data_IF_368590244428
#
_entry.id   IF_368590244428
#
_cell.length_a   1.000
_cell.length_b   1.000
_cell.length_c   1.000
_cell.angle_alpha   90.00
_cell.angle_beta   90.00
_cell.angle_gamma   90.00
#
_symmetry.space_group_name_H-M   'P 1'
#
loop_
_entity.id
_entity.type
_entity.pdbx_description
1 polymer ?
#
# COMPACT_ATOMS: atom_id res chain seq x y z
N UNK A 1 -84.24 35.13 33.65
CA UNK A 1 -83.55 36.82 34.01
C UNK A 1 -82.26 36.62 33.58
N UNK A 2 -82.06 37.53 33.32
CA UNK A 2 -80.80 37.99 32.48
C UNK A 2 -79.00 37.52 32.53
N UNK A 3 -78.93 37.25 30.71
CA UNK A 3 -77.47 37.48 30.55
C UNK A 3 -76.70 38.72 31.03
N UNK A 4 -75.35 38.37 31.64
CA UNK A 4 -74.55 39.36 29.90
C UNK A 4 -73.19 38.21 29.57
N UNK A 5 -72.88 38.49 28.64
CA UNK A 5 -71.45 38.94 28.52
C UNK A 5 -70.04 38.18 28.64
N UNK A 6 -69.33 37.49 27.23
CA UNK A 6 -68.64 37.77 26.69
C UNK A 6 -67.38 38.17 26.77
N UNK A 7 -66.61 36.97 26.71
CA UNK A 7 -65.15 37.38 26.11
C UNK A 7 -64.66 36.32 25.29
N UNK A 8 -64.30 37.39 24.02
CA UNK A 8 -63.17 36.98 23.05
C UNK A 8 -61.74 36.39 23.27
N UNK A 9 -61.62 34.86 23.50
CA UNK A 9 -60.08 34.81 23.23
C UNK A 9 -59.64 34.77 22.10
N UNK A 10 -58.68 35.61 21.50
CA UNK A 10 -57.86 35.78 20.58
C UNK A 10 -56.40 34.40 20.52
N UNK A 11 -57.20 33.70 19.88
CA UNK A 11 -56.12 32.95 20.02
C UNK A 11 -54.86 33.22 18.97
N UNK A 12 -53.56 34.21 19.60
CA UNK A 12 -52.36 34.36 18.70
C UNK A 12 -51.81 32.83 17.80
N UNK A 13 -51.50 33.05 16.54
CA UNK A 13 -50.98 32.25 16.50
C UNK A 13 -49.53 32.46 16.22
N UNK A 14 -48.58 31.70 17.26
CA UNK A 14 -47.22 31.91 17.19
C UNK A 14 -46.90 31.37 16.08
N UNK A 15 -46.06 31.86 14.72
CA UNK A 15 -45.40 31.35 13.27
C UNK A 15 -44.11 31.50 14.07
N UNK A 16 -43.74 30.14 14.70
CA UNK A 16 -41.96 30.00 15.04
C UNK A 16 -41.67 29.49 13.72
N UNK A 17 -41.21 30.78 12.87
CA UNK A 17 -39.88 30.60 12.05
C UNK A 17 -39.21 29.74 12.04
N UNK A 18 -38.92 28.11 12.02
CA UNK A 18 -37.77 28.17 11.80
C UNK A 18 -36.88 28.70 10.61
N UNK A 19 -35.78 29.05 11.53
CA UNK A 19 -34.68 29.20 10.35
C UNK A 19 -33.70 28.68 9.90
N UNK A 20 -34.41 27.74 9.00
CA UNK A 20 -32.87 27.22 8.07
C UNK A 20 -31.51 28.70 8.51
N UNK A 21 -30.37 27.81 9.11
CA UNK A 21 -29.18 29.22 9.08
C UNK A 21 -28.77 28.34 7.64
N UNK A 22 -28.81 29.39 6.76
CA UNK A 22 -28.13 28.32 5.69
C UNK A 22 -26.30 27.50 6.47
N UNK A 23 -26.30 26.87 6.20
CA UNK A 23 -25.41 25.39 6.07
C UNK A 23 -24.37 26.16 4.93
N UNK A 24 -23.13 26.92 5.90
CA UNK A 24 -22.19 27.29 4.69
C UNK A 24 -21.73 26.03 3.96
N UNK A 25 -21.89 26.08 3.25
CA UNK A 25 -21.24 24.85 2.02
C UNK A 25 -20.05 25.48 1.88
N UNK A 26 -19.05 24.81 2.38
CA UNK A 26 -17.57 25.17 2.77
C UNK A 26 -17.06 25.11 0.81
N UNK A 27 -16.11 25.95 0.82
CA UNK A 27 -16.19 26.32 -0.91
C UNK A 27 -15.08 24.31 -0.99
N UNK A 28 -15.40 24.72 -2.59
CA UNK A 28 -14.82 23.64 -3.19
C UNK A 28 -12.98 23.28 -2.61
N UNK A 29 -12.59 24.52 -2.57
CA UNK A 29 -11.04 24.28 -1.60
C UNK A 29 -11.30 24.11 -0.78
N UNK A 30 -11.59 24.63 0.34
CA UNK A 30 -11.45 24.48 1.64
C UNK A 30 -11.95 22.86 2.12
N UNK A 31 -12.36 22.39 1.24
CA UNK A 31 -12.89 20.77 1.32
C UNK A 31 -11.46 19.83 1.34
N UNK A 32 -10.73 20.25 0.21
CA UNK A 32 -9.64 19.51 -0.23
C UNK A 32 -8.55 20.18 0.79
N UNK A 33 -8.54 21.38 0.69
CA UNK A 33 -7.18 21.62 1.93
C UNK A 33 -7.72 21.00 3.49
N UNK A 34 -8.63 20.61 4.23
CA UNK A 34 -9.56 20.04 5.29
C UNK A 34 -8.99 18.63 5.01
N UNK A 35 -9.29 18.00 3.89
CA UNK A 35 -8.77 16.68 3.77
C UNK A 35 -7.47 16.32 3.64
N UNK A 36 -6.58 17.37 3.43
CA UNK A 36 -5.29 17.07 2.92
C UNK A 36 -4.93 17.24 4.31
N UNK A 37 -4.99 18.09 5.13
CA UNK A 37 -4.49 18.51 6.43
C UNK A 37 -5.17 17.37 7.77
N UNK A 38 -6.43 16.72 7.53
CA UNK A 38 -6.59 15.61 7.92
C UNK A 38 -5.73 14.54 8.17
N UNK A 39 -5.83 14.24 6.59
CA UNK A 39 -4.36 13.32 5.96
C UNK A 39 -2.48 13.19 6.94
N UNK A 40 -2.48 14.51 6.57
CA UNK A 40 -1.34 15.11 7.23
C UNK A 40 -1.32 14.59 9.15
N UNK A 41 -2.17 14.95 9.45
CA UNK A 41 -2.80 14.41 10.87
C UNK A 41 -3.17 13.28 11.25
N UNK A 42 -2.84 12.47 10.26
CA UNK A 42 -2.91 10.78 10.26
C UNK A 42 -4.81 10.84 10.85
N UNK A 43 -5.85 11.83 10.24
CA UNK A 43 -7.07 11.37 11.02
C UNK A 43 -7.46 11.28 9.56
N UNK A 44 -7.11 9.75 9.29
CA UNK A 44 -7.42 8.88 8.28
C UNK A 44 -9.24 8.60 7.78
N UNK A 45 -9.43 8.84 8.70
CA UNK A 45 -11.85 8.75 8.86
C UNK A 45 -12.18 10.10 8.16
N UNK A 46 -11.52 11.22 9.15
CA UNK A 46 -11.74 12.50 8.38
C UNK A 46 -11.58 12.44 7.63
N UNK A 47 -9.88 12.52 6.63
CA UNK A 47 -9.71 12.71 5.51
C UNK A 47 -10.89 11.79 4.07
N UNK A 48 -11.11 11.04 5.02
CA UNK A 48 -11.82 9.99 3.91
C UNK A 48 -13.08 10.57 3.78
N UNK A 49 -13.76 11.45 4.87
CA UNK A 49 -15.36 11.67 4.67
C UNK A 49 -15.08 12.99 4.00
N UNK A 50 -13.95 13.92 4.39
CA UNK A 50 -14.15 15.27 3.62
C UNK A 50 -13.89 15.14 2.09
N UNK A 51 -12.97 14.09 1.46
CA UNK A 51 -12.90 13.41 0.72
C UNK A 51 -14.45 13.22 -0.43
N UNK A 52 -14.51 12.09 0.29
CA UNK A 52 -16.39 11.66 -0.21
C UNK A 52 -17.59 12.90 -0.24
N UNK A 53 -16.55 14.14 0.66
CA UNK A 53 -17.77 15.00 1.29
C UNK A 53 -17.78 16.35 -0.55
N UNK A 54 -16.28 15.82 -0.72
CA UNK A 54 -15.94 16.82 -2.03
C UNK A 54 -16.49 16.62 -3.14
N UNK A 55 -16.65 15.04 -3.22
CA UNK A 55 -17.16 14.51 -4.44
C UNK A 55 -18.74 13.95 -4.69
N UNK A 56 -19.19 14.30 -3.59
CA UNK A 56 -20.76 13.84 -3.74
C UNK A 56 -20.74 15.41 -3.71
N UNK A 57 -20.56 16.47 -3.85
CA UNK A 57 -20.45 17.66 -4.14
C UNK A 57 -20.61 18.39 -5.02
N UNK A 58 -19.06 18.06 -5.82
CA UNK A 58 -18.51 18.57 -6.98
C UNK A 58 -17.54 17.08 -7.63
N UNK A 59 -18.74 16.07 -8.15
CA UNK A 59 -18.27 15.02 -8.26
C UNK A 59 -17.55 15.09 -10.30
N UNK A 60 -17.90 16.28 -10.77
CA UNK A 60 -17.07 16.83 -12.18
C UNK A 60 -15.71 18.05 -11.91
N UNK A 61 -15.57 18.40 -10.32
CA UNK A 61 -14.53 19.21 -10.02
C UNK A 61 -14.07 18.93 -10.61
N UNK A 62 -12.69 19.86 -10.63
CA UNK A 62 -11.25 19.91 -11.51
C UNK A 62 -9.98 19.53 -9.78
N UNK A 63 -10.73 19.42 -8.83
CA UNK A 63 -10.18 18.48 -7.52
C UNK A 63 -10.40 17.25 -7.57
N UNK A 64 -11.63 16.62 -8.17
CA UNK A 64 -11.96 15.42 -7.98
C UNK A 64 -11.17 14.65 -7.98
N UNK A 65 -9.88 14.22 -8.48
CA UNK A 65 -8.39 13.89 -8.85
C UNK A 65 -8.13 13.23 -7.43
N UNK A 66 -7.68 14.99 -7.12
CA UNK A 66 -7.06 14.88 -5.94
C UNK A 66 -7.60 14.45 -4.88
N UNK A 67 -9.23 14.74 -4.47
CA UNK A 67 -10.08 13.79 -3.61
C UNK A 67 -10.00 12.30 -3.50
N UNK A 68 -10.11 11.71 -4.74
CA UNK A 68 -9.60 10.32 -4.67
C UNK A 68 -8.75 10.09 -4.46
N UNK A 69 -7.60 11.04 -4.29
CA UNK A 69 -5.89 10.28 -4.03
C UNK A 69 -5.80 10.72 -2.44
N UNK A 70 -6.36 11.89 -1.75
CA UNK A 70 -6.35 12.09 -0.50
C UNK A 70 -7.43 10.72 -0.10
N UNK A 71 -8.22 10.49 -0.24
CA UNK A 71 -9.36 9.00 -0.34
C UNK A 71 -8.36 7.76 -0.02
N UNK A 72 -7.63 7.82 -1.47
CA UNK A 72 -6.90 6.49 -1.45
C UNK A 72 -5.58 6.38 -0.69
N UNK A 73 -5.34 7.21 -0.43
CA UNK A 73 -3.94 7.27 0.74
C UNK A 73 -4.42 7.25 2.41
N UNK A 74 -5.24 8.13 2.40
CA UNK A 74 -6.06 7.80 4.09
C UNK A 74 -6.40 6.36 4.24
N UNK A 75 -6.85 4.88 3.28
CA UNK A 75 -7.05 3.49 2.71
C UNK A 75 -6.26 3.02 3.12
N UNK A 76 -4.87 3.67 2.23
CA UNK A 76 -3.39 2.71 2.42
C UNK A 76 -2.83 3.28 3.96
N UNK A 77 -2.92 3.91 4.37
CA UNK A 77 -2.11 4.46 5.44
C UNK A 77 -2.63 4.00 6.67
N UNK A 78 -4.49 3.79 6.41
CA UNK A 78 -5.10 4.14 7.65
C UNK A 78 -4.75 2.54 8.88
N UNK A 79 -4.78 2.62 10.20
CA UNK A 79 -4.39 1.61 10.83
C UNK A 79 -4.43 0.02 10.87
N UNK A 80 -4.35 -1.15 10.77
CA UNK A 80 -5.05 -2.19 10.30
C UNK A 80 -5.64 -2.78 11.57
N UNK A 81 -6.82 -3.18 11.11
CA UNK A 81 -7.11 -4.01 12.80
C UNK A 81 -7.27 -5.23 12.66
N UNK A 82 -7.32 -6.09 11.00
CA UNK A 82 -7.54 -7.30 10.95
C UNK A 82 -6.90 -7.25 9.65
N UNK A 83 -6.58 -8.53 9.07
CA UNK A 83 -6.24 -8.89 7.76
C UNK A 83 -6.67 -8.85 6.67
N UNK A 84 -8.52 -8.95 6.92
CA UNK A 84 -9.71 -9.13 6.20
C UNK A 84 -9.84 -7.32 5.61
N UNK A 85 -9.79 -6.55 6.93
CA UNK A 85 -9.82 -5.06 6.51
C UNK A 85 -8.76 -4.49 6.17
N UNK A 86 -7.16 -4.94 6.25
CA UNK A 86 -5.65 -3.99 5.39
C UNK A 86 -6.59 -4.68 3.89
N UNK A 87 -6.68 -6.32 3.55
CA UNK A 87 -6.89 -6.30 2.02
C UNK A 87 -8.25 -5.38 1.80
N UNK A 88 -9.32 -5.52 2.38
CA UNK A 88 -10.51 -4.34 2.00
C UNK A 88 -10.09 -3.51 1.68
N UNK A 89 -9.59 -2.38 2.50
CA UNK A 89 -8.76 -1.12 2.16
C UNK A 89 -7.60 -0.70 0.82
N UNK A 90 -6.74 -1.77 0.81
CA UNK A 90 -6.20 -1.96 -0.02
C UNK A 90 -6.83 -1.81 -1.88
N UNK A 91 -7.84 -2.97 -1.48
CA UNK A 91 -8.71 -2.64 -2.50
C UNK A 91 -9.25 -1.69 -3.61
N UNK A 92 -9.88 -0.76 -2.23
CA UNK A 92 -10.54 -0.06 -2.01
C UNK A 92 -9.93 1.47 -2.41
N UNK A 93 -8.37 1.59 -1.74
CA UNK A 93 -7.33 2.43 -2.06
C UNK A 93 -6.83 2.49 -3.89
N UNK A 94 -6.52 1.23 -4.52
CA UNK A 94 -6.26 0.78 -5.40
C UNK A 94 -7.26 1.48 -6.48
N UNK A 95 -8.89 0.92 -6.35
CA UNK A 95 -9.84 1.89 -6.80
C UNK A 95 -9.58 2.98 -7.05
N UNK A 96 -9.35 3.83 -5.91
CA UNK A 96 -9.50 5.45 -5.80
C UNK A 96 -8.44 6.01 -6.15
N UNK A 97 -7.33 5.42 -6.78
CA UNK A 97 -6.26 6.06 -7.46
C UNK A 97 -6.57 5.81 -9.02
N UNK A 98 -6.93 4.79 -9.53
CA UNK A 98 -7.21 4.41 -10.96
C UNK A 98 -8.36 5.76 -10.99
N UNK A 99 -9.65 5.38 -10.67
CA UNK A 99 -10.07 6.57 -10.60
C UNK A 99 -10.10 7.92 -11.17
N UNK A 100 -8.82 8.16 -10.12
CA UNK A 100 -7.92 9.10 -9.92
C UNK A 100 -7.35 9.90 -11.63
N UNK A 101 -6.71 8.85 -11.76
CA UNK A 101 -6.27 8.47 -13.31
C UNK A 101 -7.42 9.18 -14.34
N UNK A 102 -8.44 8.29 -14.23
CA UNK A 102 -9.46 8.53 -14.69
C UNK A 102 -9.79 9.92 -15.22
N UNK A 103 -9.98 10.54 -14.31
CA UNK A 103 -10.08 12.30 -14.07
C UNK A 103 -9.38 12.86 -15.18
N UNK A 104 -8.03 12.61 -15.45
CA UNK A 104 -7.14 13.01 -16.37
C UNK A 104 -6.61 14.19 -15.49
N UNK A 105 -5.73 13.72 -13.94
CA UNK A 105 -5.32 14.76 -13.19
C UNK A 105 -3.93 15.43 -14.02
N UNK A 106 -3.39 16.43 -13.31
CA UNK A 106 -1.83 16.75 -13.91
C UNK A 106 -0.57 16.02 -13.83
N UNK A 107 0.56 16.06 -14.53
CA UNK A 107 1.53 15.58 -14.08
C UNK A 107 1.91 14.98 -13.25
N UNK A 108 1.91 15.72 -12.10
CA UNK A 108 2.49 15.27 -10.90
C UNK A 108 1.60 14.81 -9.94
N UNK A 109 0.66 15.08 -10.12
CA UNK A 109 -0.59 13.97 -9.42
C UNK A 109 -0.59 12.79 -9.99
N UNK A 110 -0.60 12.38 -11.46
CA UNK A 110 -0.34 11.72 -11.89
C UNK A 110 1.07 10.68 -11.64
N UNK A 111 2.10 11.11 -11.21
CA UNK A 111 3.15 10.50 -11.09
C UNK A 111 2.94 9.88 -9.68
N UNK A 112 2.14 10.70 -8.82
CA UNK A 112 2.13 10.23 -7.24
C UNK A 112 0.56 8.80 -7.56
N UNK A 113 -0.02 9.07 -8.23
CA UNK A 113 -1.00 7.71 -8.33
C UNK A 113 -0.24 6.98 -9.05
N UNK A 114 0.44 6.87 -10.00
CA UNK A 114 1.17 5.75 -10.40
C UNK A 114 1.98 4.91 -9.34
N UNK A 115 2.35 5.45 -8.81
CA UNK A 115 3.81 5.08 -7.69
C UNK A 115 2.89 4.82 -6.48
N UNK A 116 2.01 5.07 -6.05
CA UNK A 116 0.46 4.66 -5.57
C UNK A 116 -0.08 3.24 -5.87
N UNK A 117 -0.34 3.26 -6.59
CA UNK A 117 -0.82 2.01 -6.99
C UNK A 117 0.25 1.26 -7.31
N UNK A 118 1.16 1.57 -7.59
CA UNK A 118 2.64 0.14 -8.17
C UNK A 118 3.06 -0.17 -6.72
N UNK A 119 2.72 0.19 -5.21
CA UNK A 119 2.69 0.10 -4.41
C UNK A 119 1.79 -0.84 -3.65
N UNK A 120 0.65 -0.39 -3.55
CA UNK A 120 -0.48 -1.36 -3.42
C UNK A 120 -0.74 -2.21 -4.18
N UNK A 121 -0.48 -2.20 -5.86
CA UNK A 121 -0.45 -3.73 -6.83
C UNK A 121 0.71 -4.98 -5.93
N UNK A 122 2.00 -3.83 -5.46
CA UNK A 122 2.87 -4.79 -5.24
C UNK A 122 2.13 -5.86 -3.80
N UNK A 123 1.90 -5.28 -2.77
CA UNK A 123 0.92 -5.64 -1.65
C UNK A 123 -0.05 -6.99 -1.75
N UNK A 124 -0.83 -6.62 -3.03
CA UNK A 124 -1.70 -7.66 -3.50
C UNK A 124 -0.88 -8.54 -4.37
N UNK A 125 0.42 -8.68 -4.62
CA UNK A 125 1.14 -9.63 -5.29
C UNK A 125 0.74 -9.74 -6.75
N UNK A 126 0.06 -8.38 -7.15
CA UNK A 126 -0.10 -8.22 -8.98
C UNK A 126 1.70 -7.71 -9.18
N UNK A 127 2.53 -8.31 -8.80
CA UNK A 127 3.78 -7.68 -9.59
C UNK A 127 3.87 -7.11 -10.96
N UNK A 128 2.94 -7.91 -11.72
CA UNK A 128 3.01 -6.94 -13.05
C UNK A 128 2.60 -5.60 -12.91
N UNK A 129 1.27 -5.49 -12.23
CA UNK A 129 1.25 -4.20 -11.87
C UNK A 129 2.26 -3.10 -11.38
N UNK A 130 2.62 -3.45 -10.46
CA UNK A 130 3.47 -2.84 -9.59
C UNK A 130 4.34 -2.03 -10.17
N UNK A 131 5.15 -3.22 -11.32
CA UNK A 131 6.53 -2.50 -12.45
C UNK A 131 5.84 -1.85 -13.28
N UNK A 132 4.46 -1.97 -13.99
CA UNK A 132 4.31 -1.12 -15.07
C UNK A 132 4.17 0.31 -14.06
N UNK A 133 3.16 0.52 -13.43
CA UNK A 133 2.76 1.49 -12.91
C UNK A 133 4.23 2.40 -12.36
N UNK A 134 5.02 1.80 -11.08
CA UNK A 134 6.30 1.90 -11.20
C UNK A 134 7.22 2.93 -12.14
N UNK A 135 6.65 2.18 -12.95
CA UNK A 135 7.53 3.26 -14.49
C UNK A 135 7.32 3.91 -14.87
N UNK A 136 5.88 4.05 -14.70
CA UNK A 136 4.60 5.45 -15.23
C UNK A 136 5.46 6.22 -14.33
N UNK A 137 5.71 5.65 -13.16
CA UNK A 137 5.07 7.10 -11.83
C UNK A 137 6.69 8.01 -12.76
N UNK A 138 8.11 6.95 -12.47
CA UNK A 138 9.41 7.64 -12.68
C UNK A 138 9.79 9.14 -13.42
N UNK A 139 8.81 8.96 -14.64
CA UNK A 139 9.07 10.89 -15.19
C UNK A 139 8.53 11.57 -14.44
N UNK A 140 7.35 11.49 -14.39
CA UNK A 140 6.39 12.35 -13.77
C UNK A 140 6.99 12.32 -11.81
N UNK A 141 7.79 11.59 -11.05
CA UNK A 141 7.70 12.13 -9.73
C UNK A 141 9.20 13.00 -9.82
N UNK A 142 8.85 14.27 -8.72
CA UNK A 142 9.65 15.02 -8.73
C UNK A 142 10.79 15.43 -7.92
N UNK A 143 11.00 14.57 -6.67
CA UNK A 143 11.95 14.22 -5.83
C UNK A 143 12.60 13.12 -6.05
N UNK A 144 14.36 13.32 -5.65
CA UNK A 144 15.08 11.97 -5.34
C UNK A 144 15.05 11.04 -4.85
N UNK A 145 14.19 11.22 -3.63
CA UNK A 145 13.67 10.04 -2.72
C UNK A 145 13.01 9.47 -3.39
N UNK A 146 11.64 10.04 -3.75
CA UNK A 146 10.24 9.25 -4.76
C UNK A 146 11.04 8.59 -5.38
N UNK A 147 11.56 8.80 -6.55
CA UNK A 147 12.07 8.09 -7.72
C UNK A 147 13.03 7.17 -7.19
N UNK A 148 13.88 7.40 -6.03
CA UNK A 148 14.29 6.27 -5.95
C UNK A 148 13.58 4.73 -4.94
N UNK A 149 13.20 5.28 -4.63
CA UNK A 149 12.36 4.42 -3.59
C UNK A 149 11.34 3.14 -4.65
N UNK A 150 10.86 4.52 -5.79
CA UNK A 150 9.86 3.97 -6.56
C UNK A 150 10.59 2.49 -8.01
N UNK A 151 11.64 3.31 -8.29
CA UNK A 151 12.84 2.66 -8.82
C UNK A 151 13.20 1.07 -8.37
N UNK A 152 13.59 1.21 -7.16
CA UNK A 152 14.22 0.27 -6.62
C UNK A 152 13.11 -1.05 -6.16
N UNK A 153 11.85 0.13 -5.51
CA UNK A 153 10.28 -1.27 -5.67
C UNK A 153 10.11 -1.66 -6.63
N UNK A 154 10.24 -1.61 -7.75
CA UNK A 154 9.91 -1.79 -9.10
C UNK A 154 11.19 -2.99 -9.45
N UNK A 155 12.32 -2.73 -8.95
CA UNK A 155 13.42 -3.79 -9.13
C UNK A 155 12.90 -4.99 -8.48
N UNK A 156 12.46 -4.56 -7.09
CA UNK A 156 11.75 -5.83 -6.22
C UNK A 156 10.42 -6.68 -6.98
N UNK A 157 9.66 -5.90 -7.54
CA UNK A 157 8.84 -6.59 -8.06
C UNK A 157 9.25 -7.60 -9.30
N UNK A 158 10.31 -6.93 -9.94
CA UNK A 158 10.64 -7.74 -11.30
C UNK A 158 11.25 -8.77 -10.59
N UNK A 159 11.98 -8.82 -9.60
CA UNK A 159 12.85 -10.09 -8.68
C UNK A 159 12.19 -11.44 -8.58
N UNK A 160 10.74 -10.64 -8.21
CA UNK A 160 9.92 -11.37 -7.32
C UNK A 160 8.83 -12.46 -8.54
N UNK A 161 8.83 -11.59 -9.96
CA UNK A 161 8.51 -12.26 -10.98
C UNK A 161 9.38 -13.11 -11.65
N UNK A 162 10.49 -13.29 -10.66
CA UNK A 162 11.76 -13.88 -11.44
C UNK A 162 12.73 -13.59 -12.40
N UNK A 163 12.30 -12.15 -12.67
CA UNK A 163 12.99 -11.23 -13.62
C UNK A 163 14.39 -11.00 -13.05
N UNK A 164 15.13 -11.75 -12.80
CA UNK A 164 16.24 -11.67 -12.05
C UNK A 164 17.34 -10.38 -12.38
N UNK A 165 17.60 -10.37 -14.06
CA UNK A 165 18.43 -9.74 -14.82
C UNK A 165 17.65 -8.45 -14.84
N UNK A 166 16.58 -8.25 -15.07
CA UNK A 166 15.70 -7.33 -15.08
C UNK A 166 16.10 -6.50 -13.84
N UNK A 167 15.75 -7.01 -12.83
CA UNK A 167 15.99 -6.54 -11.57
C UNK A 167 16.99 -6.15 -11.41
N UNK A 168 18.25 -6.43 -11.65
CA UNK A 168 19.73 -6.33 -11.62
C UNK A 168 19.86 -5.03 -12.29
N UNK A 169 19.18 -4.81 -13.60
CA UNK A 169 19.02 -3.58 -14.54
C UNK A 169 18.57 -2.31 -13.60
N UNK A 170 17.60 -2.71 -13.00
CA UNK A 170 16.91 -1.99 -12.50
C UNK A 170 18.14 -1.38 -11.12
N UNK A 171 17.93 -2.24 -10.50
CA UNK A 171 18.88 -1.92 -8.99
C UNK A 171 20.38 -1.28 -9.31
N UNK A 172 20.92 -1.52 -10.35
CA UNK A 172 21.85 -1.14 -11.09
C UNK A 172 21.81 0.46 -11.25
N UNK A 173 20.82 0.92 -11.97
CA UNK A 173 20.29 2.39 -12.19
C UNK A 173 19.92 2.76 -10.46
N UNK A 174 19.13 2.43 -9.83
CA UNK A 174 18.79 3.35 -8.91
C UNK A 174 20.39 2.97 -8.12
N UNK A 175 21.51 2.27 -7.85
CA UNK A 175 22.53 3.06 -7.32
C UNK A 175 23.56 4.20 -8.96
N UNK A 176 23.43 4.12 -9.68
CA UNK A 176 23.81 5.08 -10.37
C UNK A 176 23.21 6.60 -10.72
N UNK A 177 21.97 6.16 -10.59
CA UNK A 177 21.30 7.79 -10.47
C UNK A 177 20.83 8.50 -9.52
N UNK A 178 20.92 7.57 -7.92
CA UNK A 178 20.61 7.73 -6.33
C UNK A 178 21.75 7.49 -5.37
N UNK A 179 23.11 7.51 -6.05
CA UNK A 179 23.78 7.63 -5.36
C UNK A 179 23.81 7.91 -3.37
N UNK A 180 24.28 7.05 -2.69
CA UNK A 180 24.51 6.84 -1.06
C UNK A 180 22.80 7.38 -0.50
N UNK A 181 21.44 6.50 -1.03
CA UNK A 181 20.31 6.53 -0.74
C UNK A 181 20.27 5.39 -0.20
N UNK A 182 18.91 5.32 0.68
CA UNK A 182 18.90 3.79 1.61
C UNK A 182 18.22 3.10 0.55
N UNK A 183 17.75 3.20 -0.51
CA UNK A 183 17.17 2.71 -1.99
C UNK A 183 17.99 2.39 -2.85
N UNK A 184 19.27 2.80 -2.89
CA UNK A 184 20.24 2.54 -3.52
C UNK A 184 21.55 1.33 -2.28
N UNK A 185 21.30 1.86 -1.14
CA UNK A 185 22.45 0.59 -0.51
C UNK A 185 21.28 -0.90 -0.19
N UNK A 186 20.10 -0.87 -0.39
CA UNK A 186 19.22 -1.94 -0.17
C UNK A 186 18.81 -2.54 -1.65
N UNK A 187 19.14 -1.87 -2.80
CA UNK A 187 19.26 -2.28 -4.35
C UNK A 187 20.62 -2.98 -4.71
N UNK A 188 21.87 -3.01 -3.87
CA UNK A 188 23.36 -3.25 -3.87
C UNK A 188 23.13 -4.81 -3.00
N UNK A 189 22.44 -4.50 -2.03
CA UNK A 189 21.82 -5.78 -1.07
C UNK A 189 21.42 -6.54 -2.05
N UNK A 190 20.83 -6.92 -2.83
CA UNK A 190 19.67 -7.62 -3.97
C UNK A 190 20.30 -8.12 -5.20
N UNK A 191 21.58 -6.99 -5.69
CA UNK A 191 21.92 -7.26 -6.67
C UNK A 191 22.37 -9.12 -7.25
N UNK A 192 22.68 -9.97 -7.99
CA UNK A 192 23.28 -10.91 -8.12
C UNK A 192 22.22 -12.29 -7.47
N UNK A 193 21.15 -11.44 -7.18
CA UNK A 193 20.31 -13.09 -6.46
C UNK A 193 19.41 -13.97 -7.90
N UNK A 194 19.31 -14.79 -7.83
CA UNK A 194 18.82 -15.53 -9.39
C UNK A 194 18.30 -16.60 -8.70
N UNK A 195 17.55 -16.57 -7.19
CA UNK A 195 16.41 -17.70 -6.95
C UNK A 195 15.93 -17.05 -5.52
N UNK A 196 14.89 -17.51 -5.46
CA UNK A 196 14.33 -17.35 -3.77
C UNK A 196 14.61 -18.54 -3.00
N UNK A 197 14.60 -18.79 -1.84
CA UNK A 197 14.54 -19.70 -0.71
C UNK A 197 13.61 -19.49 0.30
N UNK A 198 12.89 -20.64 0.64
CA UNK A 198 12.25 -20.97 2.02
C UNK A 198 13.32 -21.15 3.29
N UNK A 199 13.91 -20.01 4.27
CA UNK A 199 14.21 -20.28 5.25
C UNK A 199 13.35 -21.24 6.04
N UNK A 200 13.79 -21.86 7.02
CA UNK A 200 13.07 -22.45 7.77
C UNK A 200 13.29 -23.07 9.38
N UNK A 201 14.61 -22.59 9.50
CA UNK A 201 14.92 -22.62 11.16
C UNK A 201 16.60 -22.12 11.08
N UNK A 202 17.04 -22.14 12.14
CA UNK A 202 18.20 -21.43 12.21
C UNK A 202 18.94 -22.00 13.60
N UNK A 203 20.30 -22.55 14.05
CA UNK A 203 20.36 -23.35 14.78
C UNK A 203 21.80 -22.83 15.24
N UNK A 204 22.18 -22.84 16.13
CA UNK A 204 23.57 -22.74 16.72
C UNK A 204 24.52 -24.00 16.43
N UNK A 205 23.75 -25.48 16.48
CA UNK A 205 24.22 -26.36 16.58
C UNK A 205 24.47 -27.12 15.47
N UNK A 206 25.38 -27.33 14.30
CA UNK A 206 25.48 -28.04 13.40
C UNK A 206 24.73 -28.94 12.93
N UNK A 207 25.17 -29.75 14.57
CA UNK A 207 24.04 -31.38 14.60
C UNK A 207 22.70 -31.40 14.53
N UNK A 208 22.29 -30.35 15.08
CA UNK A 208 20.35 -29.97 14.85
C UNK A 208 20.52 -29.69 13.30
N UNK A 209 20.96 -28.57 12.62
CA UNK A 209 20.97 -28.21 11.03
C UNK A 209 21.25 -30.11 10.65
N UNK A 210 22.37 -30.51 10.43
CA UNK A 210 22.24 -31.97 9.54
C UNK A 210 21.47 -32.77 9.83
N UNK A 211 20.46 -33.33 10.81
CA UNK A 211 19.57 -33.55 10.74
C UNK A 211 17.83 -33.30 10.77
N UNK A 212 18.09 -32.04 10.70
CA UNK A 212 17.08 -31.45 9.66
C UNK A 212 17.04 -31.39 8.18
N UNK A 213 18.15 -31.32 7.78
CA UNK A 213 18.93 -31.38 6.39
C UNK A 213 18.20 -32.67 5.73
N UNK A 214 18.88 -33.79 6.49
CA UNK A 214 18.41 -35.26 6.06
C UNK A 214 17.35 -35.90 6.29
N UNK A 215 16.47 -35.04 7.06
CA UNK A 215 14.81 -35.70 7.22
C UNK A 215 14.58 -34.49 5.67
N UNK A 216 14.59 -33.39 5.69
CA UNK A 216 13.92 -32.58 4.42
C UNK A 216 14.40 -33.30 3.11
N UNK A 217 16.03 -33.72 3.14
CA UNK A 217 15.93 -34.86 1.66
C UNK A 217 15.00 -36.09 1.74
N UNK A 218 14.89 -36.50 2.75
CA UNK A 218 14.12 -37.85 2.65
C UNK A 218 12.54 -37.56 2.30
N UNK A 219 12.19 -36.35 2.48
CA UNK A 219 10.58 -35.94 2.32
C UNK A 219 10.73 -35.58 0.58
N UNK A 220 12.03 -35.79 -0.22
CA UNK A 220 12.40 -35.14 -1.42
C UNK A 220 12.41 -33.32 -1.73
N UNK A 221 12.39 -33.06 -0.42
CA UNK A 221 13.00 -31.74 -0.83
C UNK A 221 14.31 -31.23 -0.99
N UNK A 222 14.63 -30.15 -1.14
CA UNK A 222 16.34 -29.61 -1.43
C UNK A 222 16.31 -28.74 -1.21
N UNK A 223 17.34 -29.56 0.82
CA UNK A 223 17.50 -28.58 1.63
C UNK A 223 18.65 -28.02 1.36
N UNK A 224 19.34 -26.50 1.69
CA UNK A 224 20.55 -26.31 1.64
C UNK A 224 20.69 -25.58 2.94
N UNK A 225 22.27 -25.84 3.38
CA UNK A 225 22.99 -24.69 4.65
C UNK A 225 23.73 -23.98 4.35
N UNK A 226 23.33 -23.12 5.17
CA UNK A 226 24.51 -21.69 5.06
C UNK A 226 25.06 -21.24 6.65
N UNK A 227 26.22 -20.90 6.32
CA UNK A 227 26.44 -20.39 7.95
C UNK A 227 26.26 -18.78 7.83
N UNK A 228 25.35 -17.97 8.73
CA UNK A 228 25.42 -16.77 8.71
C UNK A 228 26.42 -16.21 9.34
N UNK A 229 26.68 -14.94 9.38
CA UNK A 229 27.69 -14.00 9.85
C UNK A 229 28.10 -14.21 11.30
N UNK A 230 26.94 -14.76 12.18
CA UNK A 230 27.40 -15.10 13.83
C UNK A 230 27.62 -16.31 13.76
N UNK A 231 27.80 -17.21 12.54
CA UNK A 231 28.49 -18.77 12.82
C UNK A 231 27.13 -19.52 13.11
N UNK A 232 25.87 -19.37 12.67
CA UNK A 232 24.66 -19.70 13.09
C UNK A 232 24.32 -20.46 11.85
N UNK A 233 23.45 -21.63 11.51
CA UNK A 233 23.12 -22.86 11.03
C UNK A 233 22.14 -22.74 10.49
N UNK A 234 22.05 -21.80 8.85
CA UNK A 234 20.23 -21.31 8.34
C UNK A 234 20.19 -22.63 7.93
N UNK A 235 19.09 -23.47 7.78
CA UNK A 235 18.43 -24.16 6.90
C UNK A 235 17.42 -23.58 6.01
N UNK A 236 17.33 -24.20 4.80
CA UNK A 236 16.77 -23.26 3.56
C UNK A 236 15.98 -24.30 2.98
N UNK A 237 14.83 -24.22 1.96
CA UNK A 237 14.93 -24.91 0.89
C UNK A 237 14.78 -24.31 -0.40
N UNK A 238 14.59 -24.95 -1.82
CA UNK A 238 15.05 -24.14 -2.91
C UNK A 238 16.30 -24.88 -4.11
N UNK A 239 16.70 -23.83 -4.43
CA UNK A 239 16.11 -23.00 -5.40
C UNK A 239 14.63 -22.62 -6.01
N UNK A 240 14.38 -21.57 -5.84
CA UNK A 240 12.43 -21.47 -6.43
C UNK A 240 13.15 -19.68 -7.34
N UNK A 241 12.40 -20.32 -8.76
CA UNK A 241 13.07 -19.46 -9.81
C UNK A 241 11.93 -17.92 -9.73
N UNK A 242 10.79 -17.90 -8.48
CA UNK A 242 10.10 -16.72 -8.61
C UNK A 242 9.44 -16.67 -7.19
N UNK A 243 8.57 -15.53 -6.86
CA UNK A 243 7.88 -15.57 -5.54
C UNK A 243 6.99 -16.64 -5.13
N UNK A 244 6.32 -16.51 -5.75
CA UNK A 244 5.03 -17.37 -5.38
C UNK A 244 5.17 -19.10 -5.72
N UNK A 245 6.61 -19.72 -6.73
CA UNK A 245 6.31 -20.84 -6.03
C UNK A 245 7.55 -20.99 -4.61
N UNK A 246 8.23 -20.27 -4.53
CA UNK A 246 8.50 -20.27 -3.00
C UNK A 246 7.61 -20.22 -1.75
N UNK A 247 6.50 -18.88 -2.19
CA UNK A 247 5.09 -18.88 -1.38
C UNK A 247 4.82 -20.06 -1.36
N UNK A 248 4.32 -20.80 -2.37
CA UNK A 248 3.26 -21.85 -2.28
C UNK A 248 3.99 -23.06 -1.13
N UNK A 249 5.25 -23.04 -1.35
CA UNK A 249 6.24 -24.28 -0.53
C UNK A 249 6.32 -23.58 0.76
N UNK A 250 6.70 -22.45 1.14
CA UNK A 250 6.50 -22.12 2.45
C UNK A 250 4.89 -22.56 3.34
N UNK A 251 3.94 -22.02 2.13
CA UNK A 251 2.56 -22.55 2.58
C UNK A 251 2.62 -23.90 3.56
N UNK A 252 3.09 -24.68 2.43
CA UNK A 252 2.93 -25.98 2.54
C UNK A 252 3.78 -26.64 3.64
N UNK A 253 4.41 -26.17 4.97
CA UNK A 253 5.41 -26.30 5.46
C UNK A 253 5.03 -25.71 6.77
N UNK A 254 3.72 -24.55 6.35
CA UNK A 254 3.55 -23.16 7.89
C UNK A 254 2.89 -24.24 8.47
N UNK A 255 2.46 -25.58 8.91
CA UNK A 255 2.19 -26.05 9.74
C UNK A 255 3.39 -26.57 10.58
N UNK A 256 4.56 -26.80 10.26
CA UNK A 256 5.80 -27.40 10.39
C UNK A 256 6.70 -26.03 11.06
N UNK A 257 6.91 -25.44 10.29
CA UNK A 257 7.31 -24.23 10.34
C UNK A 257 7.06 -22.81 10.33
N UNK A 258 6.14 -22.55 11.55
CA UNK A 258 5.07 -20.94 11.25
C UNK A 258 6.09 -19.71 10.88
N UNK A 259 7.38 -19.75 11.45
CA UNK A 259 8.43 -18.87 11.37
C UNK A 259 8.98 -19.17 9.94
N UNK A 260 8.82 -19.81 9.04
CA UNK A 260 9.46 -19.61 7.61
C UNK A 260 9.67 -18.33 7.39
N UNK A 261 10.59 -17.76 6.40
CA UNK A 261 10.75 -16.59 6.00
C UNK A 261 11.00 -17.05 4.51
N UNK A 262 10.78 -16.35 3.48
CA UNK A 262 11.05 -16.29 2.12
C UNK A 262 12.03 -15.23 1.94
N UNK A 263 13.30 -15.48 1.10
CA UNK A 263 15.01 -15.31 1.08
C UNK A 263 15.20 -14.91 -0.32
N UNK A 264 15.83 -13.79 -0.74
CA UNK A 264 16.05 -13.91 -2.37
C UNK A 264 17.85 -14.56 -2.23
#
# INVERSE_FOLDING_TARGET
>A
MRYPSGWSVVLGLLLLAVGCAPTKTSEPRDLLQQASAALEAQRYGDAIGLADAYLSAYPAGSGAAEALYIRGRALEDMPVVSEGNAQTNMLAARRAYVDALERGPDPTLSGYLHASIADVAYWQDDYVAAVRHGRLALPLLTTDEQRSWTLYRTGVAEQRLGQFEAADRTFAEVQSRFPGTDAASRARDRMGKRAFFVQLATYANAQLADALLAQLAREGQSPRRVIDAKGHHVVSIGPFGNFDSARQARQRLSTRFPDALIVP
#
